data_IF_171083275112
#
_entry.id   IF_171083275112
#
_cell.length_a   1.000
_cell.length_b   1.000
_cell.length_c   1.000
_cell.angle_alpha   90.00
_cell.angle_beta   90.00
_cell.angle_gamma   90.00
#
_symmetry.space_group_name_H-M   'P 1'
#
loop_
_entity.id
_entity.type
_entity.pdbx_description
1 polymer ?
#
# COMPACT_ATOMS: atom_id res chain seq x y z
N UNK A 1 -5.04 -0.37 -12.83
CA UNK A 1 -4.67 -0.13 -14.51
C UNK A 1 -4.22 -1.27 -15.33
N UNK A 2 -5.25 -1.92 -15.83
CA UNK A 2 -4.95 -3.35 -16.26
C UNK A 2 -3.73 -3.25 -17.61
N UNK A 3 -4.00 -2.47 -18.29
CA UNK A 3 -2.88 -1.87 -19.69
C UNK A 3 -1.64 -1.97 -18.93
N UNK A 4 -1.66 -1.35 -17.92
CA UNK A 4 0.04 -0.63 -17.53
C UNK A 4 -0.03 -1.34 -16.25
N UNK A 5 -0.45 -1.87 -16.03
CA UNK A 5 -0.07 -2.55 -14.42
C UNK A 5 0.43 -1.53 -13.17
N UNK A 6 -0.52 -0.56 -13.30
CA UNK A 6 -0.45 0.19 -12.30
C UNK A 6 -1.30 0.41 -11.22
N UNK A 7 -0.96 0.47 -10.08
CA UNK A 7 -2.09 0.29 -8.81
C UNK A 7 -2.33 1.34 -8.32
N UNK A 8 -3.50 2.06 -8.38
CA UNK A 8 -3.52 3.61 -7.35
C UNK A 8 -3.88 2.51 -6.17
N UNK A 9 -2.98 3.01 -5.27
CA UNK A 9 -3.08 2.30 -3.75
C UNK A 9 -4.16 3.23 -3.06
N UNK A 10 -3.89 4.17 -3.10
CA UNK A 10 -4.34 5.47 -2.35
C UNK A 10 -4.11 5.50 -0.58
N UNK A 11 -4.46 6.28 0.50
CA UNK A 11 -4.11 6.13 1.91
C UNK A 11 -4.20 4.58 1.79
N UNK A 12 -4.18 3.61 1.86
CA UNK A 12 -4.42 2.12 2.27
C UNK A 12 -3.14 1.82 1.94
N UNK A 13 -1.87 2.59 0.97
CA UNK A 13 -0.70 2.39 0.61
C UNK A 13 0.43 3.48 1.19
N UNK A 14 1.19 3.27 1.76
CA UNK A 14 2.28 4.03 2.53
C UNK A 14 2.77 4.68 1.37
N UNK A 15 3.68 5.50 1.15
CA UNK A 15 5.39 5.68 0.66
C UNK A 15 6.17 5.19 1.32
N UNK A 16 7.35 4.99 1.00
CA UNK A 16 8.16 4.44 1.27
C UNK A 16 9.18 5.46 2.34
N UNK A 17 8.78 7.26 2.06
CA UNK A 17 9.20 8.27 3.24
C UNK A 17 8.23 7.38 4.64
N UNK A 18 7.11 7.10 4.13
CA UNK A 18 6.21 7.20 5.50
C UNK A 18 6.71 6.35 7.02
N UNK A 19 7.43 6.66 8.11
CA UNK A 19 7.76 6.28 9.33
C UNK A 19 6.64 5.73 10.28
N UNK A 20 5.11 5.75 9.85
CA UNK A 20 4.22 5.04 10.81
C UNK A 20 2.95 5.44 9.99
N UNK A 21 1.81 4.83 10.69
CA UNK A 21 0.65 4.95 9.50
C UNK A 21 0.01 6.29 9.49
N UNK A 22 0.35 7.52 9.96
CA UNK A 22 -0.64 8.55 10.61
C UNK A 22 -1.47 7.90 11.15
N UNK A 23 -2.23 8.83 10.64
CA UNK A 23 -3.52 9.16 12.13
C UNK A 23 -4.47 7.44 11.35
N UNK A 24 -5.04 7.15 12.47
CA UNK A 24 -4.83 5.67 12.70
C UNK A 24 -6.78 5.69 13.35
N UNK A 25 -7.21 6.96 13.57
CA UNK A 25 -8.49 7.09 14.77
C UNK A 25 -9.86 6.45 13.78
N UNK A 26 -9.79 6.01 12.65
CA UNK A 26 -10.86 5.28 11.82
C UNK A 26 -10.17 4.50 10.76
N UNK A 27 -9.43 3.97 11.26
CA UNK A 27 -8.62 2.78 10.46
C UNK A 27 -8.43 1.49 11.57
N UNK A 28 -9.16 0.41 10.51
CA UNK A 28 -8.87 -1.09 10.84
C UNK A 28 -7.60 -1.37 10.59
N UNK A 29 -6.20 -1.10 11.85
CA UNK A 29 -5.08 -1.20 11.97
C UNK A 29 -4.98 -2.54 11.91
N UNK A 30 -5.83 -3.50 12.63
CA UNK A 30 -5.90 -5.35 12.63
C UNK A 30 -5.87 -5.63 11.54
N UNK A 31 -6.99 -5.11 10.41
CA UNK A 31 -7.45 -5.97 9.19
C UNK A 31 -6.70 -5.23 8.04
N UNK A 32 -5.53 -3.90 8.36
CA UNK A 32 -5.13 -3.57 7.17
C UNK A 32 -4.15 -4.52 6.40
N UNK A 33 -3.18 -5.20 7.48
CA UNK A 33 -2.24 -6.36 7.06
C UNK A 33 -3.16 -7.25 5.87
N UNK A 34 -4.40 -7.69 6.05
CA UNK A 34 -5.19 -8.66 5.53
C UNK A 34 -5.55 -8.09 4.10
N UNK A 35 -5.65 -6.94 4.32
CA UNK A 35 -6.73 -6.21 3.18
C UNK A 35 -5.18 -5.56 2.09
N UNK A 36 -3.83 -5.88 2.77
CA UNK A 36 -2.90 -5.56 1.55
C UNK A 36 -2.65 -7.04 1.44
N UNK A 37 -2.53 -7.72 1.75
CA UNK A 37 -2.02 -9.54 1.47
C UNK A 37 -3.16 -9.18 0.44
N UNK A 38 -4.37 -9.15 -0.02
CA UNK A 38 -5.46 -9.53 -0.72
C UNK A 38 -5.19 -8.73 -1.95
N UNK A 39 -4.66 -7.66 -1.70
CA UNK A 39 -3.87 -6.17 -2.70
C UNK A 39 -3.13 -7.30 -3.64
N UNK A 40 -2.42 -8.03 -2.83
CA UNK A 40 -1.30 -8.49 -3.32
C UNK A 40 -0.89 -9.98 -3.80
N UNK A 41 -1.91 -10.44 -3.28
CA UNK A 41 -2.63 -11.53 -4.05
C UNK A 41 -3.06 -11.44 -5.57
N UNK A 42 -4.03 -10.75 -5.77
CA UNK A 42 -4.35 -10.35 -6.68
C UNK A 42 -3.97 -9.75 -7.65
N UNK A 43 -2.97 -8.70 -7.18
CA UNK A 43 -2.17 -8.03 -7.89
C UNK A 43 -0.91 -8.50 -8.11
N UNK A 44 -0.58 -9.58 -8.98
CA UNK A 44 0.59 -10.36 -8.79
C UNK A 44 1.75 -9.54 -9.07
N UNK A 45 1.57 -8.95 -10.71
CA UNK A 45 2.19 -8.12 -11.83
C UNK A 45 2.33 -6.73 -11.51
N UNK A 46 2.80 -5.94 -11.20
CA UNK A 46 2.86 -4.32 -10.62
C UNK A 46 3.91 -3.60 -11.33
N UNK A 47 3.51 -3.15 -11.79
CA UNK A 47 4.58 -1.83 -12.67
C UNK A 47 5.48 -0.60 -11.73
N UNK A 48 3.74 -0.26 -11.07
CA UNK A 48 3.92 1.01 -10.43
C UNK A 48 2.77 0.93 -9.68
N UNK A 49 3.23 1.77 -8.08
CA UNK A 49 2.13 1.32 -7.04
C UNK A 49 2.00 3.21 -6.90
N UNK A 50 1.06 3.90 -6.98
CA UNK A 50 0.65 5.71 -6.37
C UNK A 50 -0.12 5.46 -5.20
N UNK A 51 0.57 5.68 -4.09
CA UNK A 51 -0.03 6.07 -2.74
C UNK A 51 -0.67 7.09 -1.90
N UNK A 52 -1.60 7.20 -1.13
CA UNK A 52 -2.24 8.44 -0.83
C UNK A 52 -1.57 9.48 -0.53
N UNK A 53 0.02 9.27 -0.26
CA UNK A 53 0.79 10.91 0.08
C UNK A 53 2.11 10.13 -0.03
N UNK A 54 3.08 11.42 -0.42
CA UNK A 54 4.21 11.26 -1.18
C UNK A 54 4.35 10.37 -2.36
N UNK A 55 5.11 10.06 -2.51
CA UNK A 55 6.33 9.60 -3.93
C UNK A 55 5.48 8.42 -4.80
N UNK A 56 5.52 8.14 -5.68
CA UNK A 56 4.97 6.87 -6.47
C UNK A 56 6.47 5.96 -6.21
N UNK A 57 5.76 4.75 -6.32
CA UNK A 57 6.69 3.47 -6.18
C UNK A 57 6.63 2.60 -6.52
N UNK A 58 6.82 1.10 -6.40
CA UNK A 58 6.54 -0.26 -7.39
C UNK A 58 6.39 -0.87 -6.04
N UNK A 59 5.45 -2.31 -6.43
CA UNK A 59 5.17 -3.12 -5.41
C UNK A 59 5.95 -3.01 -3.86
N UNK A 60 6.91 -2.52 -3.85
CA UNK A 60 7.68 -2.58 -2.58
C UNK A 60 7.17 -1.59 -1.61
N UNK A 61 5.94 -1.02 -1.85
CA UNK A 61 5.41 0.39 -0.46
C UNK A 61 3.77 -0.91 -0.07
N UNK A 62 3.20 -2.06 -0.76
CA UNK A 62 2.72 -2.58 -0.18
C UNK A 62 3.44 -3.42 0.92
N UNK A 63 4.83 -3.87 1.02
CA UNK A 63 5.40 -4.45 1.61
C UNK A 63 5.51 -3.48 3.07
N UNK A 64 6.19 -2.39 2.40
CA UNK A 64 6.74 -0.92 3.36
C UNK A 64 5.52 -1.27 4.17
N UNK A 65 4.07 -1.11 3.90
CA UNK A 65 2.67 -0.87 4.57
C UNK A 65 2.93 -1.65 5.64
N UNK A 66 2.75 -3.19 5.00
CA UNK A 66 3.03 -4.33 6.13
C UNK A 66 3.95 -4.30 6.95
N UNK A 67 4.94 -3.51 6.92
CA UNK A 67 6.14 -3.32 8.03
C UNK A 67 5.93 -2.41 9.21
N UNK A 68 5.41 -1.21 8.70
CA UNK A 68 4.58 -0.46 9.51
C UNK A 68 3.87 -1.10 10.59
N UNK A 69 2.88 -2.08 10.08
CA UNK A 69 2.15 -2.92 10.90
C UNK A 69 2.52 -3.28 12.09
N UNK A 70 3.79 -3.62 11.96
CA UNK A 70 4.29 -4.71 13.38
C UNK A 70 4.47 -3.77 14.40
#
# INVERSE_FOLDING_TARGET
>A
LPQYNILVGGCLVKSTSAKDLGNVADAYVNEWSTSIENVLKRYRNINAVVPGHGEVGNKGLLLHTLDLLK
#
